data_IF_593302493982
#
_entry.id   IF_593302493982
#
_cell.length_a   1.000
_cell.length_b   1.000
_cell.length_c   1.000
_cell.angle_alpha   90.00
_cell.angle_beta   90.00
_cell.angle_gamma   90.00
#
_symmetry.space_group_name_H-M   'P 1'
#
loop_
_entity.id
_entity.type
_entity.pdbx_description
1 polymer ?
#
# COMPACT_ATOMS: atom_id res chain seq x y z
N UNK A 1 -18.98 6.18 -13.25
CA UNK A 1 -19.42 5.97 -11.96
C UNK A 1 -18.71 5.21 -10.92
N UNK A 2 -18.43 4.16 -10.94
CA UNK A 2 -17.78 3.40 -10.28
C UNK A 2 -16.04 3.78 -9.79
N UNK A 3 -15.87 4.02 -11.10
CA UNK A 3 -14.33 4.89 -10.75
C UNK A 3 -14.08 6.18 -9.83
N UNK A 4 -15.34 7.09 -9.99
CA UNK A 4 -15.41 7.98 -9.01
C UNK A 4 -15.47 7.98 -7.58
N UNK A 5 -16.34 7.34 -7.48
CA UNK A 5 -16.54 6.81 -6.19
C UNK A 5 -15.35 6.04 -5.45
N UNK A 6 -14.60 5.31 -6.25
CA UNK A 6 -13.55 4.78 -5.59
C UNK A 6 -12.38 5.79 -5.22
N UNK A 7 -12.40 6.41 -6.21
CA UNK A 7 -11.11 7.97 -6.10
C UNK A 7 -11.62 8.77 -4.74
N UNK A 8 -13.55 9.01 -4.88
CA UNK A 8 -13.63 9.83 -3.30
C UNK A 8 -13.43 9.39 -1.97
N UNK A 9 -13.30 7.61 -2.45
CA UNK A 9 -13.22 7.04 -1.13
C UNK A 9 -11.96 7.24 -0.30
N UNK A 10 -11.14 7.04 -1.71
CA UNK A 10 -9.48 7.18 -1.54
C UNK A 10 -8.94 8.49 -0.97
N UNK A 11 -9.39 10.01 -1.55
CA UNK A 11 -8.92 11.17 -1.81
C UNK A 11 -9.81 12.67 -1.09
N UNK A 12 -10.74 12.28 -1.16
CA UNK A 12 -12.03 12.90 -0.56
C UNK A 12 -11.57 13.52 0.77
N UNK A 13 -11.32 14.96 1.05
CA UNK A 13 -10.95 16.03 1.72
C UNK A 13 -11.89 15.82 3.30
N UNK A 14 -13.06 15.71 2.98
CA UNK A 14 -13.46 15.41 4.22
C UNK A 14 -14.04 13.96 4.73
N UNK A 15 -13.72 12.86 3.81
CA UNK A 15 -13.89 11.70 4.55
C UNK A 15 -13.36 10.75 3.78
N UNK A 16 -12.72 11.41 2.96
CA UNK A 16 -11.35 9.99 2.16
C UNK A 16 -10.64 9.21 3.24
N UNK A 17 -10.01 8.17 2.82
CA UNK A 17 -9.49 7.13 3.67
C UNK A 17 -7.71 8.10 4.10
N UNK A 18 -7.54 9.11 2.89
CA UNK A 18 -6.05 9.47 3.39
C UNK A 18 -6.11 10.50 3.87
N UNK A 19 -7.63 11.24 4.32
CA UNK A 19 -7.49 12.56 4.63
C UNK A 19 -8.25 12.43 6.32
N UNK A 20 -8.50 11.37 6.42
CA UNK A 20 -8.88 10.81 8.26
C UNK A 20 -7.72 9.60 8.97
N UNK A 21 -6.23 10.27 8.25
CA UNK A 21 -5.07 9.62 8.93
C UNK A 21 -4.57 10.52 9.97
N UNK A 22 -4.80 9.65 11.02
CA UNK A 22 -4.65 10.71 12.82
C UNK A 22 -2.54 10.76 12.79
N UNK A 23 -2.69 11.78 13.30
CA UNK A 23 -0.85 11.79 12.93
C UNK A 23 -0.04 11.04 13.70
N UNK A 24 -0.52 9.89 14.24
CA UNK A 24 0.11 8.78 15.34
C UNK A 24 0.30 7.51 14.46
N UNK A 25 -0.77 7.52 13.34
CA UNK A 25 -1.01 6.42 12.21
C UNK A 25 -0.01 7.00 10.73
N UNK A 26 1.13 7.82 10.68
CA UNK A 26 1.80 8.12 9.69
C UNK A 26 2.60 7.97 10.05
N UNK A 27 3.50 7.23 8.88
CA UNK A 27 5.09 7.00 9.44
C UNK A 27 5.28 7.59 7.76
N UNK A 28 6.61 7.78 7.36
CA UNK A 28 7.53 7.91 6.55
C UNK A 28 8.40 7.09 5.82
N UNK A 29 8.76 6.48 5.11
CA UNK A 29 10.16 5.68 4.12
C UNK A 29 11.14 6.51 4.69
N UNK A 30 12.23 5.25 5.04
CA UNK A 30 13.62 5.98 5.31
C UNK A 30 14.20 5.92 3.90
N UNK A 31 13.71 5.44 3.04
CA UNK A 31 14.52 5.43 1.68
C UNK A 31 14.11 6.08 0.36
N UNK A 32 12.86 6.77 0.83
CA UNK A 32 12.18 7.58 -0.51
C UNK A 32 10.88 5.77 -1.19
N UNK A 33 12.07 5.10 -1.45
CA UNK A 33 11.09 3.96 -2.00
C UNK A 33 10.43 3.07 -1.12
N UNK A 34 8.99 2.24 -0.75
CA UNK A 34 9.04 1.58 -0.14
C UNK A 34 9.95 0.27 0.20
N UNK A 35 10.40 0.27 1.33
CA UNK A 35 11.20 -1.05 1.48
C UNK A 35 10.76 -2.41 2.19
N UNK A 36 10.85 -3.28 2.82
CA UNK A 36 10.09 -4.47 3.50
C UNK A 36 10.02 -4.01 5.34
N UNK A 37 10.98 -3.01 5.19
CA UNK A 37 10.90 -2.56 6.87
C UNK A 37 9.89 -1.39 7.16
N UNK A 38 9.60 -0.58 6.03
CA UNK A 38 8.38 0.13 5.86
C UNK A 38 7.00 -0.34 6.33
N UNK A 39 6.62 -1.23 5.08
CA UNK A 39 5.49 -2.16 5.22
C UNK A 39 5.64 -2.89 6.68
N UNK A 40 7.06 -3.32 7.60
CA UNK A 40 6.90 -4.15 8.55
C UNK A 40 6.33 -2.84 10.09
N UNK A 41 6.74 -1.50 9.88
CA UNK A 41 6.42 -0.51 10.25
C UNK A 41 4.57 -0.34 10.52
N UNK A 42 4.26 -0.22 9.13
CA UNK A 42 2.84 0.31 8.97
C UNK A 42 2.27 -1.42 9.27
N UNK A 43 2.81 -2.61 9.95
CA UNK A 43 1.93 -3.56 10.63
C UNK A 43 2.08 -3.66 11.98
N UNK A 44 2.91 -2.70 11.79
CA UNK A 44 2.87 -2.55 13.51
C UNK A 44 1.94 -1.40 14.01
N UNK A 45 1.61 -0.31 13.55
CA UNK A 45 0.19 0.68 13.76
C UNK A 45 -0.96 -0.42 13.64
N UNK A 46 -0.87 -0.78 13.11
CA UNK A 46 -2.55 -2.00 12.49
C UNK A 46 -2.07 -3.53 12.51
N UNK A 47 -1.77 -3.77 13.66
CA UNK A 47 -1.42 -5.23 14.06
C UNK A 47 -2.89 -5.50 14.66
N UNK A 48 -3.93 -5.44 15.16
CA UNK A 48 -5.20 -5.94 15.18
C UNK A 48 -5.79 -6.54 13.69
N UNK A 49 -5.44 -7.43 13.76
CA UNK A 49 -6.39 -8.30 11.72
C UNK A 49 -6.40 -6.97 10.71
N UNK A 50 -4.86 -6.57 10.35
CA UNK A 50 -4.86 -5.86 9.07
C UNK A 50 -5.36 -6.70 8.06
N UNK A 51 -6.38 -6.39 7.11
CA UNK A 51 -7.04 -6.77 5.97
C UNK A 51 -5.89 -6.81 4.72
N UNK A 52 -5.59 -5.47 4.29
CA UNK A 52 -4.57 -5.18 3.18
C UNK A 52 -4.35 -4.08 3.09
N UNK A 53 -3.12 -3.80 2.16
CA UNK A 53 -2.16 -2.82 1.56
C UNK A 53 -2.93 -1.96 0.46
N UNK A 54 -3.33 -0.89 0.30
CA UNK A 54 -3.95 -0.38 -0.50
C UNK A 54 -2.88 1.30 -1.27
N UNK A 55 -2.70 0.59 -2.32
CA UNK A 55 -0.93 1.41 -2.85
C UNK A 55 -1.20 1.51 -4.76
N UNK A 56 -0.52 2.32 -4.98
CA UNK A 56 -0.55 2.87 -6.55
C UNK A 56 0.46 1.03 -6.95
N UNK A 57 0.01 0.93 -8.44
CA UNK A 57 0.39 -0.12 -8.72
C UNK A 57 2.20 0.23 -9.35
N UNK A 58 2.32 1.47 -9.03
CA UNK A 58 4.22 1.90 -9.30
C UNK A 58 4.60 1.33 -7.53
N UNK A 59 3.66 1.72 -6.47
CA UNK A 59 4.64 1.29 -5.42
C UNK A 59 4.82 0.36 -5.44
N UNK A 60 4.13 -0.85 -5.44
CA UNK A 60 3.93 -2.04 -5.66
C UNK A 60 4.64 -2.93 -6.37
N UNK A 61 5.50 -2.25 -7.84
CA UNK A 61 6.52 -2.67 -8.20
C UNK A 61 7.69 -1.99 -7.60
N UNK A 62 7.88 -1.11 -6.85
CA UNK A 62 8.98 -0.45 -6.53
C UNK A 62 9.36 -1.85 -5.18
N UNK A 63 8.42 -1.59 -4.32
CA UNK A 63 8.19 -2.65 -3.03
C UNK A 63 9.34 -3.84 -3.31
N UNK A 64 8.16 -4.66 -4.81
CA UNK A 64 9.08 -5.81 -5.60
C UNK A 64 10.33 -5.90 -6.13
N UNK A 65 10.76 -5.02 -6.04
CA UNK A 65 12.46 -4.74 -6.57
C UNK A 65 12.93 -4.70 -5.34
N UNK A 66 12.68 -3.57 -4.06
CA UNK A 66 13.11 -3.38 -3.04
C UNK A 66 13.25 -4.79 -2.19
N UNK A 67 12.24 -6.08 -2.09
CA UNK A 67 11.74 -6.97 -1.46
C UNK A 67 12.88 -8.15 -1.82
N UNK A 68 12.85 -8.19 -3.42
CA UNK A 68 13.93 -8.78 -3.95
C UNK A 68 15.41 -8.68 -3.81
N UNK A 69 15.91 -7.19 -3.90
CA UNK A 69 17.25 -6.94 -3.59
C UNK A 69 17.39 -7.39 -2.24
N UNK A 70 16.86 -7.13 -1.13
CA UNK A 70 16.99 -7.93 0.10
C UNK A 70 16.74 -9.15 0.05
N UNK A 71 16.50 -10.45 -0.98
CA UNK A 71 17.02 -12.03 -1.04
C UNK A 71 15.47 -12.41 -0.04
N UNK A 72 14.46 -11.07 -0.23
CA UNK A 72 13.02 -11.91 -0.21
C UNK A 72 11.85 -11.13 -0.76
N UNK A 73 11.64 -12.36 -2.14
CA UNK A 73 10.75 -12.00 -2.58
C UNK A 73 9.48 -12.45 -1.97
N UNK A 74 8.46 -11.68 -2.58
CA UNK A 74 6.94 -11.77 -1.38
C UNK A 74 6.54 -12.61 -2.63
N UNK A 75 5.68 -13.56 -1.36
CA UNK A 75 4.75 -14.05 -2.08
C UNK A 75 3.25 -13.73 -2.75
N UNK A 76 2.88 -14.43 -3.48
CA UNK A 76 1.49 -13.76 -4.13
C UNK A 76 0.01 -15.11 -3.72
N UNK A 77 -0.77 -14.25 -3.63
CA UNK A 77 -2.67 -14.79 -3.46
C UNK A 77 -3.02 -14.63 -4.61
N UNK A 78 -3.89 -15.59 -4.62
CA UNK A 78 -5.09 -15.68 -5.83
C UNK A 78 -6.64 -14.95 -4.77
N UNK A 79 -6.82 -13.93 -4.81
CA UNK A 79 -8.32 -13.18 -4.49
C UNK A 79 -8.76 -12.86 -5.92
N UNK A 80 -10.57 -13.33 -6.02
CA UNK A 80 -11.18 -12.91 -6.94
C UNK A 80 -11.11 -13.01 -8.71
N UNK A 81 -9.91 -14.49 -8.46
CA UNK A 81 -9.54 -15.18 -9.64
C UNK A 81 -8.20 -14.65 -10.29
N UNK A 82 -7.26 -12.82 -9.36
CA UNK A 82 -6.41 -12.60 -10.02
C UNK A 82 -5.28 -12.34 -9.03
N UNK A 83 -4.06 -13.05 -8.96
CA UNK A 83 -2.62 -12.72 -8.42
C UNK A 83 -2.70 -11.33 -7.38
N UNK A 84 -2.07 -11.31 -6.68
CA UNK A 84 -1.61 -10.27 -6.19
C UNK A 84 -0.43 -10.58 -5.19
N UNK A 85 0.59 -9.74 -4.71
CA UNK A 85 1.56 -9.79 -4.57
C UNK A 85 1.30 -9.60 -2.39
N UNK A 86 1.99 -10.80 -1.85
CA UNK A 86 1.68 -10.13 -0.30
C UNK A 86 2.76 -9.95 0.55
N UNK A 87 2.71 -9.09 1.68
CA UNK A 87 3.83 -9.02 2.33
C UNK A 87 3.39 -9.12 3.95
N UNK A 88 3.83 -10.40 4.43
CA UNK A 88 3.61 -11.43 6.23
C UNK A 88 1.75 -11.68 5.85
N UNK A 89 1.63 -12.48 4.10
CA UNK A 89 0.41 -13.10 4.68
C UNK A 89 -0.56 -11.75 4.40
N UNK A 90 -0.12 -10.34 4.25
CA UNK A 90 -1.10 -9.03 3.77
C UNK A 90 -1.45 -8.98 2.55
N UNK A 91 -2.23 -8.94 1.98
CA UNK A 91 -2.16 -8.54 0.07
C UNK A 91 -2.04 -6.81 -0.28
N UNK A 92 -1.45 -6.76 -0.91
CA UNK A 92 -0.87 -5.63 -1.61
C UNK A 92 -1.97 -5.09 -2.96
N UNK A 93 -3.17 -4.92 -2.30
CA UNK A 93 -4.03 -4.29 -3.12
C UNK A 93 -3.78 -3.09 -4.34
N UNK A 94 -3.73 -3.11 -5.66
CA UNK A 94 -3.39 -1.71 -6.38
C UNK A 94 -4.52 -1.29 -6.77
N UNK A 95 -4.39 0.41 -6.71
CA UNK A 95 -5.20 1.52 -6.77
C UNK A 95 -4.58 2.66 -7.91
N UNK A 96 -5.12 3.10 -8.97
CA UNK A 96 -4.43 4.23 -9.37
C UNK A 96 -5.64 5.15 -8.96
N UNK A 97 -5.97 5.10 -8.34
CA UNK A 97 -6.32 6.89 -7.64
C UNK A 97 -5.60 6.62 -6.31
N UNK A 98 -4.84 5.95 -5.70
CA UNK A 98 -3.61 6.56 -4.82
C UNK A 98 -2.87 7.40 -5.07
N UNK A 99 -2.55 8.65 -5.07
CA UNK A 99 -1.99 9.42 -5.29
C UNK A 99 -0.70 9.50 -5.68
N UNK A 100 -0.03 9.74 -6.74
CA UNK A 100 1.71 9.66 -6.85
C UNK A 100 2.15 10.86 -7.20
N UNK A 101 3.11 11.41 -6.85
CA UNK A 101 4.03 13.01 -7.07
C UNK A 101 4.77 12.86 -7.58
N UNK A 102 5.68 13.20 -9.01
CA UNK A 102 6.76 13.50 -9.20
C UNK A 102 7.28 11.89 -9.60
N UNK A 103 6.54 10.71 -9.85
CA UNK A 103 6.98 9.18 -9.33
C UNK A 103 7.35 8.78 -8.42
N UNK A 104 7.41 8.95 -7.00
CA UNK A 104 7.09 9.00 -6.03
C UNK A 104 5.87 8.76 -5.31
N UNK A 105 6.04 7.83 -4.31
CA UNK A 105 4.41 7.08 -3.84
C UNK A 105 4.67 7.52 -1.94
#
# INVERSE_FOLDING_TARGET
IKENQESELINNPDYGLLSQVTEEQRIFPLTGAPTPDDLDELLTKVWKEPAFFLTHPLAIAAFGREATRRGTPPPTVSLFGSQFITWRGIPLIPSNKVPVADGKT
#
